data_IF_436323103532
#
_entry.id   IF_436323103532
#
_cell.length_a   1.000
_cell.length_b   1.000
_cell.length_c   1.000
_cell.angle_alpha   90.00
_cell.angle_beta   90.00
_cell.angle_gamma   90.00
#
_symmetry.space_group_name_H-M   'P 1'
#
loop_
_entity.id
_entity.type
_entity.pdbx_description
1 polymer ?
#
# COMPACT_ATOMS: atom_id res chain seq x y z
N UNK A 1 -24.56 -6.32 -17.49
CA UNK A 1 -24.05 -6.33 -16.24
C UNK A 1 -23.86 -4.73 -15.54
N UNK A 2 -22.94 -3.83 -16.60
CA UNK A 2 -22.94 -2.58 -16.19
C UNK A 2 -23.88 -1.98 -15.67
N UNK A 3 -24.84 -1.73 -16.52
CA UNK A 3 -26.06 -1.44 -15.52
C UNK A 3 -27.01 -1.83 -14.43
N UNK A 4 -26.85 -2.95 -14.27
CA UNK A 4 -27.00 -3.71 -12.67
C UNK A 4 -26.31 -3.05 -11.85
N UNK A 5 -24.95 -3.41 -11.87
CA UNK A 5 -23.67 -2.93 -11.12
C UNK A 5 -24.05 -1.52 -10.98
N UNK A 6 -24.08 -0.08 -11.73
CA UNK A 6 -24.68 0.81 -11.50
C UNK A 6 -25.39 0.94 -10.77
N UNK A 7 -26.97 0.74 -10.70
CA UNK A 7 -27.82 0.34 -10.39
C UNK A 7 -27.78 -0.05 -8.60
N UNK A 8 -27.56 -1.20 -8.52
CA UNK A 8 -26.81 -1.40 -7.27
C UNK A 8 -26.32 -0.35 -6.23
N UNK A 9 -24.86 0.45 -6.96
CA UNK A 9 -24.55 1.54 -6.53
C UNK A 9 -25.03 2.56 -6.24
N UNK A 10 -25.99 2.67 -6.35
CA UNK A 10 -26.97 3.68 -6.53
C UNK A 10 -26.13 5.04 -7.44
N UNK A 11 -25.50 5.04 -8.01
CA UNK A 11 -24.79 5.10 -9.37
C UNK A 11 -23.03 6.33 -8.31
N UNK A 12 -23.05 5.48 -6.99
CA UNK A 12 -22.05 6.37 -6.03
C UNK A 12 -20.93 5.65 -6.67
N UNK A 13 -20.05 5.73 -7.60
CA UNK A 13 -18.76 5.49 -8.34
C UNK A 13 -17.79 6.52 -7.60
N UNK A 14 -17.70 7.32 -7.17
CA UNK A 14 -16.63 8.22 -6.44
C UNK A 14 -16.64 7.50 -5.39
N UNK A 15 -15.75 6.75 -5.10
CA UNK A 15 -14.85 6.58 -3.06
C UNK A 15 -13.74 6.72 -3.59
N UNK A 16 -12.76 6.85 -2.49
CA UNK A 16 -11.67 7.21 -1.93
C UNK A 16 -10.75 5.94 -2.26
N UNK A 17 -10.03 5.80 -2.86
CA UNK A 17 -9.48 4.78 -3.20
C UNK A 17 -8.24 4.89 -1.87
N UNK A 18 -7.73 3.43 -2.08
CA UNK A 18 -6.29 3.39 -1.21
C UNK A 18 -5.55 4.47 -1.69
N UNK A 19 -5.21 4.10 -3.00
CA UNK A 19 -4.34 4.77 -3.77
C UNK A 19 -4.52 6.29 -4.00
N UNK A 20 -5.69 7.05 -3.75
CA UNK A 20 -5.94 8.51 -3.58
C UNK A 20 -5.34 8.92 -2.22
N UNK A 21 -5.64 8.16 -0.90
CA UNK A 21 -4.56 8.57 0.13
C UNK A 21 -2.98 7.94 -0.17
N UNK A 22 -2.94 7.11 -0.95
CA UNK A 22 -1.39 7.02 -1.25
C UNK A 22 -0.48 7.80 -1.87
N UNK A 23 -0.99 8.81 -3.05
CA UNK A 23 -0.38 9.67 -3.45
C UNK A 23 0.23 11.49 -2.10
N UNK A 24 -1.21 11.36 -1.53
CA UNK A 24 -0.90 12.21 -0.22
C UNK A 24 0.06 12.02 0.53
N UNK A 25 -0.23 10.91 0.79
CA UNK A 25 1.06 10.12 2.06
C UNK A 25 2.73 10.23 1.58
N UNK A 26 2.76 10.03 0.41
CA UNK A 26 3.93 9.90 -0.69
C UNK A 26 4.55 11.67 -0.60
N UNK A 27 3.75 13.16 -0.98
CA UNK A 27 4.03 14.12 -0.76
C UNK A 27 4.54 13.84 0.76
N UNK A 28 3.82 13.83 1.83
CA UNK A 28 4.10 14.14 3.25
C UNK A 28 5.51 13.57 3.20
N UNK A 29 5.75 12.37 3.01
CA UNK A 29 6.87 11.01 2.92
C UNK A 29 8.25 12.03 2.56
N UNK A 30 8.01 13.31 1.40
CA UNK A 30 9.26 13.28 0.72
C UNK A 30 9.93 12.05 -0.05
N UNK A 31 8.89 11.46 -0.50
CA UNK A 31 9.13 10.18 -1.09
C UNK A 31 9.77 10.54 -2.32
N UNK A 32 10.92 9.62 -2.61
CA UNK A 32 11.58 9.58 -4.11
C UNK A 32 11.31 8.29 -5.03
N UNK A 33 11.29 8.30 -6.05
CA UNK A 33 11.11 7.86 -6.98
C UNK A 33 11.16 5.52 -6.12
N UNK A 34 12.12 5.45 -5.84
CA UNK A 34 12.08 3.75 -5.35
C UNK A 34 11.10 3.95 -4.12
N UNK A 35 10.69 4.46 -3.30
CA UNK A 35 9.54 4.64 -2.09
C UNK A 35 8.60 4.89 -3.06
N UNK A 36 8.27 5.65 -4.14
CA UNK A 36 6.73 6.10 -4.32
C UNK A 36 6.51 4.34 -5.46
N UNK A 37 7.59 3.55 -5.73
CA UNK A 37 7.11 2.33 -6.38
C UNK A 37 6.97 1.42 -5.34
N UNK A 38 8.16 1.17 -4.46
CA UNK A 38 7.80 0.13 -3.71
C UNK A 38 6.28 -0.09 -3.05
N UNK A 39 6.18 1.67 -2.48
CA UNK A 39 4.34 1.77 -1.70
C UNK A 39 3.36 1.35 -2.98
N UNK A 40 3.42 1.76 -3.89
CA UNK A 40 2.56 1.48 -5.25
C UNK A 40 2.33 0.05 -5.15
N UNK A 41 3.78 -0.81 -5.16
CA UNK A 41 3.98 -2.29 -5.22
C UNK A 41 3.43 -2.98 -3.73
N UNK A 42 3.38 -2.45 -3.03
CA UNK A 42 2.63 -3.57 -1.81
C UNK A 42 1.35 -2.91 -1.63
N UNK A 43 0.53 -1.78 -1.99
CA UNK A 43 -0.60 -1.74 -1.99
C UNK A 43 -1.38 -2.24 -2.99
N UNK A 44 -0.57 -2.97 -4.30
CA UNK A 44 -1.63 -2.91 -5.37
C UNK A 44 -1.26 -4.65 -4.96
N UNK A 45 -0.53 -5.22 -4.13
CA UNK A 45 -0.57 -6.20 -3.59
C UNK A 45 -1.75 -6.55 -2.22
N UNK A 46 -2.20 -5.83 -1.61
CA UNK A 46 -2.94 -6.04 -0.77
C UNK A 46 -4.47 -5.97 -1.43
N UNK A 47 -5.32 -5.58 -2.60
CA UNK A 47 -5.81 -6.09 -3.29
C UNK A 47 -6.10 -7.65 -3.49
N UNK A 48 -5.17 -8.29 -3.77
CA UNK A 48 -5.28 -9.72 -3.67
C UNK A 48 -5.48 -10.69 -2.44
N UNK A 49 -5.99 -9.85 -1.37
CA UNK A 49 -5.95 -10.34 0.59
C UNK A 49 -7.33 -9.90 0.31
N UNK A 50 -8.35 -11.09 0.53
CA UNK A 50 -9.85 -10.92 1.16
C UNK A 50 -9.19 -10.29 2.92
N UNK A 51 -8.64 -10.69 3.58
CA UNK A 51 -7.72 -10.93 4.94
C UNK A 51 -7.91 -9.04 5.41
N UNK A 52 -7.24 -8.41 4.40
CA UNK A 52 -7.48 -7.12 4.28
C UNK A 52 -8.71 -5.70 4.54
N UNK A 53 -9.61 -6.76 4.22
CA UNK A 53 -10.76 -5.88 3.88
C UNK A 53 -11.60 -4.82 4.36
N UNK A 54 -11.15 -5.44 6.37
CA UNK A 54 -11.75 -5.02 7.46
C UNK A 54 -10.95 -3.19 7.66
N UNK A 55 -9.43 -3.39 7.16
CA UNK A 55 -8.90 -2.09 6.99
C UNK A 55 -9.49 -0.87 6.14
N UNK A 56 -9.03 0.17 6.26
CA UNK A 56 -9.34 1.56 5.51
C UNK A 56 -8.69 1.47 4.59
N UNK A 57 -8.99 2.26 3.76
CA UNK A 57 -7.82 2.79 2.19
C UNK A 57 -6.73 3.41 2.96
N UNK A 58 -7.13 4.51 3.97
CA UNK A 58 -6.26 4.99 4.43
C UNK A 58 -5.50 4.20 5.11
N UNK A 59 -5.63 3.53 6.14
CA UNK A 59 -4.79 2.96 6.73
C UNK A 59 -3.67 1.78 5.93
N UNK A 60 -4.46 1.33 4.93
CA UNK A 60 -3.15 0.31 3.72
C UNK A 60 -2.36 1.58 3.34
N UNK A 61 -2.47 2.53 2.71
CA UNK A 61 -2.17 3.89 1.97
C UNK A 61 -0.65 3.64 3.11
N UNK A 62 -0.82 4.11 4.41
CA UNK A 62 -0.22 4.48 5.47
C UNK A 62 0.92 3.30 5.60
N UNK A 63 0.37 2.16 5.98
CA UNK A 63 1.16 1.01 6.02
C UNK A 63 2.04 0.46 4.63
N UNK A 64 1.42 0.83 3.42
CA UNK A 64 2.54 1.06 2.28
C UNK A 64 3.51 1.74 2.13
N UNK A 65 3.80 2.85 3.09
CA UNK A 65 4.65 4.36 3.07
C UNK A 65 5.16 3.81 4.18
N UNK A 66 4.73 3.20 5.15
CA UNK A 66 5.48 3.09 6.64
C UNK A 66 6.81 1.49 6.33
N UNK A 67 6.36 0.53 5.79
CA UNK A 67 6.90 -0.58 5.27
C UNK A 67 8.10 -0.26 4.19
N UNK A 68 7.70 0.70 3.04
CA UNK A 68 8.49 1.14 1.88
C UNK A 68 9.69 2.35 2.49
N UNK A 69 9.99 2.91 3.49
CA UNK A 69 10.41 4.00 4.04
C UNK A 69 11.41 2.90 4.94
N UNK A 70 11.00 2.06 5.35
CA UNK A 70 11.81 1.11 6.17
C UNK A 70 12.45 0.10 5.03
N UNK A 71 12.14 -0.34 4.21
CA UNK A 71 12.93 -1.17 2.95
C UNK A 71 14.18 -0.17 2.56
N UNK A 72 14.06 1.11 2.11
CA UNK A 72 15.07 2.16 2.07
C UNK A 72 16.01 2.37 3.40
N UNK A 73 15.90 2.04 4.27
CA UNK A 73 16.82 2.45 5.96
C UNK A 73 15.83 4.15 5.77
N UNK A 74 15.42 4.60 5.64
CA UNK A 74 14.53 6.17 6.12
C UNK A 74 13.78 6.19 7.50
N UNK A 75 13.70 6.90 8.31
CA UNK A 75 12.43 6.81 9.13
C UNK A 75 11.06 6.52 8.89
N UNK A 76 10.96 5.55 9.54
CA UNK A 76 9.62 5.12 9.12
C UNK A 76 8.48 5.58 8.80
N UNK A 77 8.22 6.51 10.50
CA UNK A 77 7.20 7.56 10.43
C UNK A 77 7.89 8.93 10.83
N UNK A 78 7.41 9.58 10.31
CA UNK A 78 7.67 11.14 10.66
C UNK A 78 6.63 12.02 10.86
N UNK A 79 7.29 13.30 11.37
CA UNK A 79 5.85 13.97 11.83
C UNK A 79 5.40 14.79 11.06
N UNK A 80 6.14 15.16 10.15
CA UNK A 80 4.92 14.80 8.90
C UNK A 80 4.09 14.21 8.80
N UNK A 81 4.16 13.25 8.19
CA UNK A 81 3.43 11.59 8.04
C UNK A 81 2.31 11.85 9.12
N UNK A 82 3.06 11.72 10.21
CA UNK A 82 1.85 11.90 11.61
C UNK A 82 0.63 13.32 11.61
N UNK A 83 1.24 14.16 10.87
CA UNK A 83 0.39 15.24 10.32
C UNK A 83 -0.93 15.13 10.10
N UNK A 84 -0.09 15.08 8.68
CA UNK A 84 -1.07 14.02 7.43
C UNK A 84 -1.54 13.63 6.93
N UNK A 85 -1.63 12.41 7.81
CA UNK A 85 -1.95 10.87 7.63
C UNK A 85 -3.15 11.07 8.90
N UNK A 86 -3.04 11.52 10.02
CA UNK A 86 -3.73 11.44 10.70
C UNK A 86 -3.36 10.59 11.89
N UNK A 87 -2.42 9.30 11.65
CA UNK A 87 -2.02 8.05 12.16
C UNK A 87 -1.02 8.04 13.14
N UNK A 88 -0.85 7.74 14.61
CA UNK A 88 0.51 7.49 14.78
C UNK A 88 1.10 6.41 14.77
N UNK A 89 2.41 5.74 14.75
CA UNK A 89 3.42 4.92 14.32
C UNK A 89 2.99 3.48 14.74
N UNK A 90 2.13 3.53 16.32
CA UNK A 90 1.80 2.57 16.91
C UNK A 90 0.28 1.90 16.49
N UNK A 91 -0.17 2.46 15.66
CA UNK A 91 -1.59 2.49 14.95
C UNK A 91 -1.36 1.72 13.33
N UNK A 92 -0.14 2.07 12.64
CA UNK A 92 0.56 1.57 11.57
C UNK A 92 1.25 0.47 11.57
N UNK A 93 1.93 0.17 12.87
CA UNK A 93 2.36 -1.18 12.96
C UNK A 93 1.47 -2.99 12.52
N UNK A 94 0.64 -2.55 13.03
CA UNK A 94 -0.42 -3.47 13.09
C UNK A 94 -0.88 -3.96 12.05
N UNK A 95 -1.01 -2.72 10.97
CA UNK A 95 -1.92 -2.83 9.53
C UNK A 95 -0.60 -3.19 8.72
N UNK A 96 0.42 -2.34 8.75
CA UNK A 96 1.71 -3.30 7.97
C UNK A 96 2.16 -4.26 8.49
N UNK A 97 2.29 -5.12 9.66
CA UNK A 97 2.31 -6.33 10.04
C UNK A 97 1.17 -7.30 9.03
N UNK A 98 -0.15 -6.75 9.20
CA UNK A 98 -0.80 -7.41 8.25
C UNK A 98 -0.70 -7.77 6.96
N UNK A 99 0.02 -6.39 6.71
CA UNK A 99 -0.34 -6.31 4.59
C UNK A 99 1.34 -7.37 4.59
N UNK A 100 2.12 -7.61 5.50
CA UNK A 100 3.61 -8.37 5.17
C UNK A 100 2.93 -9.82 5.29
N UNK A 101 2.05 -10.38 6.26
CA UNK A 101 1.54 -11.49 6.90
C UNK A 101 1.18 -12.07 5.37
N UNK A 102 -0.36 -11.21 4.70
CA UNK A 102 -1.12 -11.27 3.57
C UNK A 102 0.11 -12.10 2.57
N UNK A 103 1.54 -11.01 2.60
CA UNK A 103 1.81 -10.66 1.11
C UNK A 103 3.08 -12.13 1.01
N UNK A 104 3.46 -12.66 2.63
CA UNK A 104 4.27 -14.05 3.06
C UNK A 104 3.07 -15.50 2.04
N UNK A 105 1.75 -15.50 2.72
CA UNK A 105 0.95 -15.69 2.40
C UNK A 105 -0.06 -16.56 1.12
N UNK A 106 0.66 -15.14 0.09
CA UNK A 106 -0.27 -15.08 -1.49
C UNK A 106 0.23 -16.03 -2.06
N UNK A 107 -0.39 -16.52 -2.81
CA UNK A 107 -0.46 -17.97 -3.50
C UNK A 107 0.56 -17.62 -4.75
N UNK A 108 1.26 -19.00 -4.81
CA UNK A 108 2.26 -18.88 -6.34
C UNK A 108 1.39 -18.55 -7.64
N UNK A 109 0.31 -18.41 -7.65
CA UNK A 109 -0.57 -17.89 -9.19
C UNK A 109 -0.81 -16.77 -9.34
N UNK A 110 -0.92 -15.97 -7.98
CA UNK A 110 -1.45 -14.50 -7.67
C UNK A 110 0.07 -14.02 -8.87
N UNK A 111 0.71 -14.07 -9.59
CA UNK A 111 2.22 -13.62 -9.98
C UNK A 111 2.14 -11.93 -11.04
N UNK A 112 0.91 -11.77 -10.83
CA UNK A 112 0.94 -10.63 -11.87
C UNK A 112 1.28 -9.44 -11.39
N UNK A 113 0.70 -8.94 -10.32
CA UNK A 113 1.44 -8.05 -9.29
C UNK A 113 3.00 -8.05 -9.71
N UNK A 114 3.30 -8.73 -9.15
CA UNK A 114 4.95 -9.08 -8.84
C UNK A 114 5.57 -9.08 -9.97
N UNK A 115 4.99 -9.45 -11.36
CA UNK A 115 5.50 -9.57 -12.63
C UNK A 115 5.59 -7.94 -13.54
N UNK A 116 4.61 -7.03 -12.74
CA UNK A 116 4.36 -5.73 -13.09
C UNK A 116 5.86 -5.00 -12.50
N UNK A 117 6.37 -5.19 -10.97
CA UNK A 117 6.88 -4.46 -10.43
C UNK A 117 8.34 -4.75 -10.74
N UNK A 118 8.17 -5.78 -10.90
CA UNK A 118 10.11 -6.43 -11.86
C UNK A 118 10.43 -5.78 -12.82
N UNK A 119 9.74 -5.19 -13.39
CA UNK A 119 9.83 -4.28 -14.95
C UNK A 119 10.52 -3.19 -14.59
N UNK A 120 11.46 -2.76 -15.26
CA UNK A 120 12.80 -1.41 -15.36
C UNK A 120 11.63 -0.34 -14.99
N UNK A 121 10.28 -0.22 -15.91
CA UNK A 121 9.31 0.79 -16.12
C UNK A 121 9.26 1.04 -14.63
N UNK A 122 9.28 0.37 -13.27
CA UNK A 122 8.85 0.38 -11.92
C UNK A 122 10.19 -0.12 -11.18
N UNK A 123 10.81 0.32 -11.85
CA UNK A 123 12.57 0.47 -10.85
C UNK A 123 12.66 -1.00 -10.59
N UNK A 124 12.01 -2.07 -10.46
CA UNK A 124 12.48 -3.72 -10.45
C UNK A 124 12.51 -3.71 -8.84
N UNK A 125 11.47 -3.23 -8.01
CA UNK A 125 10.98 -3.27 -7.06
C UNK A 125 10.74 -4.33 -6.14
N UNK A 126 9.75 -5.00 -7.03
CA UNK A 126 9.60 -6.29 -6.94
C UNK A 126 10.98 -7.36 -6.45
N UNK A 127 11.84 -7.12 -6.79
CA UNK A 127 13.53 -7.95 -6.20
C UNK A 127 13.78 -7.76 -4.88
N UNK A 128 13.65 -6.58 -4.63
CA UNK A 128 14.23 -5.55 -2.95
C UNK A 128 13.58 -6.88 -1.76
N UNK A 129 14.32 -7.02 -0.77
CA UNK A 129 14.14 -7.85 0.01
C UNK A 129 13.03 -6.81 1.46
N UNK A 130 12.49 -6.99 1.29
CA UNK A 130 11.38 -6.43 2.20
C UNK A 130 11.39 -7.10 3.86
N UNK A 131 12.19 -6.08 4.49
CA UNK A 131 12.12 -6.89 5.84
C UNK A 131 10.76 -6.34 6.74
N UNK A 132 10.64 -7.36 7.52
CA UNK A 132 9.51 -7.39 8.29
C UNK A 132 9.92 -7.43 10.28
N UNK A 133 10.94 -6.70 10.61
CA UNK A 133 11.38 -6.12 11.68
C UNK A 133 11.19 -5.45 12.92
N UNK A 134 9.77 -5.31 12.60
CA UNK A 134 8.74 -4.31 13.42
C UNK A 134 7.26 -4.92 13.99
#
# INVERSE_FOLDING_TARGET
>A
MEEVILKTLEYQITIPSAHAFLVRYLKAAHADKKIVQLSCYILDGTLQSYNLLHYLPSQLAAAAVFIARRVVGRNSWSPTLLQYAGYCEEEVIPVARAVLAEKASTSPELRAVNKKYTSSRYGGVANTVIVSDF
#
